data_IF_894524846992
#
_entry.id   IF_894524846992
#
_cell.length_a   1.000
_cell.length_b   1.000
_cell.length_c   1.000
_cell.angle_alpha   90.00
_cell.angle_beta   90.00
_cell.angle_gamma   90.00
#
_symmetry.space_group_name_H-M   'P 1'
#
loop_
_entity.id
_entity.type
_entity.pdbx_description
1 polymer ?
#
# COMPACT_ATOMS: atom_id res chain seq x y z
N UNK A 1 -23.80 8.75 -5.88
CA UNK A 1 -22.82 8.68 -4.90
C UNK A 1 -21.73 8.70 -5.65
N UNK A 2 -20.40 9.33 -4.98
CA UNK A 2 -19.28 9.28 -6.03
C UNK A 2 -18.30 8.27 -5.43
N UNK A 3 -18.09 6.92 -5.93
CA UNK A 3 -17.72 5.68 -5.49
C UNK A 3 -16.25 5.83 -5.50
N UNK A 4 -15.35 7.29 -5.97
CA UNK A 4 -14.35 7.19 -5.94
C UNK A 4 -13.57 7.35 -4.18
N UNK A 5 -14.59 8.06 -4.06
CA UNK A 5 -13.47 8.87 -2.26
C UNK A 5 -13.65 6.81 -1.31
N UNK A 6 -14.67 6.09 -1.70
CA UNK A 6 -14.04 4.56 -0.92
C UNK A 6 -13.19 3.40 -1.94
N UNK A 7 -13.08 4.06 -3.23
CA UNK A 7 -12.29 3.12 -3.91
C UNK A 7 -10.30 3.89 -3.20
N UNK A 8 -10.61 5.35 -3.53
CA UNK A 8 -8.96 5.55 -3.02
C UNK A 8 -8.62 5.59 -1.66
N UNK A 9 -10.02 5.39 -0.66
CA UNK A 9 -9.86 5.04 1.03
C UNK A 9 -9.47 3.75 1.00
N UNK A 10 -9.60 2.62 0.06
CA UNK A 10 -8.85 1.15 0.02
C UNK A 10 -7.49 1.20 -0.64
N UNK A 11 -7.79 2.05 -1.74
CA UNK A 11 -6.19 2.04 -2.29
C UNK A 11 -5.36 2.25 -1.61
N UNK A 12 -5.14 3.56 -0.87
CA UNK A 12 -4.64 3.70 0.23
C UNK A 12 -4.08 3.28 1.20
N UNK A 13 -4.89 2.81 1.68
CA UNK A 13 -5.05 0.87 2.58
C UNK A 13 -3.84 -0.03 2.29
N UNK A 14 -4.37 -0.46 1.03
CA UNK A 14 -3.75 -1.47 0.64
C UNK A 14 -2.16 -1.29 0.31
N UNK A 15 -2.22 -0.02 -0.55
CA UNK A 15 -0.76 0.44 -1.21
C UNK A 15 -0.07 0.54 -0.35
N UNK A 16 -0.24 1.08 1.36
CA UNK A 16 0.74 1.41 2.42
C UNK A 16 1.17 -0.04 3.21
N UNK A 17 0.13 -1.34 2.93
CA UNK A 17 0.07 -2.32 4.20
C UNK A 17 0.67 -3.64 3.28
N UNK A 18 0.02 -3.85 2.15
CA UNK A 18 0.54 -4.65 0.95
C UNK A 18 2.28 -5.12 0.74
N UNK A 19 2.83 -4.01 0.30
CA UNK A 19 4.13 -4.20 -0.33
C UNK A 19 4.64 -4.89 0.83
N UNK A 20 4.65 -3.49 2.35
CA UNK A 20 5.41 -3.97 3.60
C UNK A 20 5.46 -5.01 3.86
N UNK A 21 3.91 -6.14 3.88
CA UNK A 21 4.04 -6.89 4.57
C UNK A 21 4.32 -8.33 3.15
N UNK A 22 4.75 -7.82 2.42
CA UNK A 22 5.23 -8.71 0.95
C UNK A 22 7.11 -8.50 1.39
N UNK A 23 7.66 -7.68 1.82
CA UNK A 23 8.67 -7.57 1.38
C UNK A 23 9.22 -7.58 2.74
N UNK A 24 8.90 -7.67 4.35
CA UNK A 24 9.32 -7.92 5.36
C UNK A 24 8.69 -9.31 5.64
N UNK A 25 7.65 -10.31 5.37
CA UNK A 25 6.67 -11.82 5.29
C UNK A 25 6.46 -11.56 6.40
N UNK A 26 5.86 -10.19 7.34
CA UNK A 26 5.19 -9.69 8.28
C UNK A 26 3.85 -9.53 7.86
N UNK A 27 2.83 -10.62 9.30
CA UNK A 27 1.30 -10.41 8.84
C UNK A 27 1.17 -9.02 9.32
N UNK A 28 -0.18 -8.37 8.84
CA UNK A 28 -0.19 -7.16 9.25
C UNK A 28 -0.83 -6.51 10.52
N UNK A 29 -0.88 -7.04 11.67
CA UNK A 29 -0.45 -6.74 13.03
C UNK A 29 0.90 -6.87 13.47
N UNK A 30 1.60 -7.63 13.16
CA UNK A 30 3.10 -7.71 13.39
C UNK A 30 3.49 -6.28 12.78
N UNK A 31 3.26 -5.64 11.54
CA UNK A 31 3.79 -4.86 10.84
C UNK A 31 3.76 -3.28 11.49
N UNK A 32 1.96 -3.52 11.82
CA UNK A 32 1.34 -2.35 12.64
C UNK A 32 2.04 -1.83 13.71
N UNK A 33 2.74 -3.12 14.28
CA UNK A 33 2.81 -3.25 16.02
C UNK A 33 4.78 -2.39 15.96
N UNK A 34 5.18 -2.84 14.88
CA UNK A 34 6.91 -2.53 14.75
C UNK A 34 7.26 -1.54 14.37
N UNK A 35 7.37 -0.12 15.18
CA UNK A 35 7.36 1.05 15.18
C UNK A 35 8.11 1.68 13.50
N UNK A 36 9.21 0.87 12.94
CA UNK A 36 9.33 1.34 11.94
C UNK A 36 8.88 1.22 10.77
N UNK A 37 8.02 -0.18 10.65
CA UNK A 37 7.08 -0.49 9.34
C UNK A 37 5.72 0.52 10.02
N UNK A 38 4.90 0.57 10.90
CA UNK A 38 4.51 1.42 11.53
C UNK A 38 4.10 2.96 10.78
N UNK A 39 5.20 3.33 11.29
CA UNK A 39 5.53 4.47 11.15
C UNK A 39 5.72 4.85 9.14
N UNK A 40 6.47 3.86 8.18
CA UNK A 40 6.36 3.76 7.02
C UNK A 40 5.09 3.70 6.66
N UNK A 41 3.61 3.03 7.12
CA UNK A 41 2.33 3.06 6.66
C UNK A 41 1.63 4.39 6.77
N UNK A 42 2.01 5.12 8.02
CA UNK A 42 1.32 6.71 8.05
C UNK A 42 2.35 7.67 6.86
N UNK A 43 3.57 7.27 6.43
CA UNK A 43 4.33 8.30 5.53
C UNK A 43 3.63 7.64 4.19
N UNK A 44 3.77 6.37 3.60
CA UNK A 44 2.85 5.85 2.66
C UNK A 44 1.54 6.48 2.17
N UNK A 45 0.58 6.80 3.46
CA UNK A 45 -0.74 6.81 3.73
C UNK A 45 -0.98 8.60 3.13
N UNK A 46 -0.14 9.34 4.19
CA UNK A 46 0.19 11.20 3.49
C UNK A 46 0.53 11.06 2.03
N UNK A 47 1.37 10.15 1.82
CA UNK A 47 1.31 10.19 0.05
C UNK A 47 0.06 10.37 -0.43
N UNK A 48 -0.46 9.06 -0.76
CA UNK A 48 -1.41 8.24 -1.33
C UNK A 48 -3.30 9.88 -0.92
N UNK A 49 -3.13 10.51 0.05
CA UNK A 49 -3.95 11.29 0.64
C UNK A 49 -3.21 12.51 -0.12
N UNK A 50 -2.17 12.73 -0.22
CA UNK A 50 -1.86 14.28 -1.27
C UNK A 50 -2.18 14.03 -2.62
N UNK A 51 -2.17 12.44 -2.94
CA UNK A 51 -2.55 12.43 -4.34
C UNK A 51 -4.09 12.59 -4.82
N UNK A 52 -4.94 12.05 -3.76
CA UNK A 52 -6.38 11.77 -3.83
C UNK A 52 -7.11 13.54 -3.88
N UNK A 53 -6.13 14.32 -2.67
CA UNK A 53 -6.60 15.80 -2.15
C UNK A 53 -6.39 16.72 -3.53
N UNK A 54 -5.15 16.53 -4.53
CA UNK A 54 -5.03 16.94 -5.68
C UNK A 54 -5.65 16.71 -6.84
N UNK A 55 -6.20 15.69 -6.74
CA UNK A 55 -7.45 14.97 -7.62
C UNK A 55 -8.94 15.74 -7.20
N UNK A 56 -9.20 16.53 -6.42
CA UNK A 56 -10.11 16.36 -5.70
C UNK A 56 -11.10 15.28 -5.23
N UNK A 57 -10.44 14.35 -4.46
CA UNK A 57 -11.14 13.33 -3.89
C UNK A 57 -11.54 13.25 -2.59
N UNK A 58 -12.65 13.45 -2.51
CA UNK A 58 -13.05 13.50 -0.78
C UNK A 58 -12.87 11.79 -0.31
N UNK A 59 -12.21 11.64 0.63
CA UNK A 59 -11.92 10.30 0.68
C UNK A 59 -13.22 9.95 1.82
N UNK A 60 -13.18 8.52 1.84
CA UNK A 60 -14.52 7.91 2.85
C UNK A 60 -13.88 7.12 3.73
N UNK A 61 -13.38 8.71 4.75
CA UNK A 61 -12.69 7.94 6.11
C UNK A 61 -11.25 7.94 5.91
N UNK A 62 -10.50 7.69 7.17
CA UNK A 62 -9.03 7.86 7.36
C UNK A 62 -8.42 6.29 6.48
N UNK A 63 -7.58 5.99 5.77
CA UNK A 63 -6.96 4.83 5.49
C UNK A 63 -6.64 4.29 6.97
N UNK A 64 -5.47 5.53 7.77
CA UNK A 64 -5.30 4.85 8.86
C UNK A 64 -5.90 4.12 10.02
N UNK A 65 -7.70 4.51 9.79
CA UNK A 65 -8.37 3.85 10.73
C UNK A 65 -8.41 2.64 10.34
N UNK A 66 -8.22 2.50 8.85
CA UNK A 66 -8.30 0.83 8.83
C UNK A 66 -7.31 0.47 8.68
N UNK A 67 -6.05 0.67 9.11
CA UNK A 67 -4.62 0.16 9.62
C UNK A 67 -4.34 -0.78 10.97
N UNK A 68 -5.37 0.45 11.96
CA UNK A 68 -5.59 -0.17 13.11
C UNK A 68 -6.38 -1.16 13.42
N UNK A 69 -7.47 -0.81 12.47
CA UNK A 69 -8.96 -2.25 12.35
C UNK A 69 -8.68 -3.41 12.16
N UNK A 70 -7.62 -3.27 10.77
CA UNK A 70 -6.88 -4.67 10.59
C UNK A 70 -6.27 -5.06 11.34
N UNK A 71 -5.06 -4.38 12.33
CA UNK A 71 -4.06 -4.59 13.34
C UNK A 71 -4.50 -5.40 14.75
N UNK A 72 -6.00 -5.15 15.12
CA UNK A 72 -6.45 -5.18 16.17
C UNK A 72 -7.73 -6.67 15.82
N UNK A 73 -8.14 -7.17 14.67
CA UNK A 73 -8.75 -8.34 13.73
C UNK A 73 -7.92 -9.42 14.15
N UNK A 74 -8.77 -10.91 15.16
CA UNK A 74 -8.14 -11.42 15.57
C UNK A 74 -7.46 -12.63 14.78
N UNK A 75 -6.37 -12.75 14.72
CA UNK A 75 -5.75 -13.71 13.96
C UNK A 75 -4.43 -13.02 13.31
N UNK A 76 -3.87 -13.74 12.84
CA UNK A 76 -2.37 -13.39 12.01
C UNK A 76 -2.52 -13.54 9.78
N UNK A 77 -3.19 -12.15 10.11
CA UNK A 77 -3.41 -12.24 8.58
C UNK A 77 -2.73 -11.55 7.72
N UNK A 78 -2.19 -12.39 6.78
CA UNK A 78 -1.24 -12.21 5.64
C UNK A 78 -1.96 -11.50 4.55
N UNK A 79 -1.45 -10.28 4.18
CA UNK A 79 -1.92 -9.10 2.78
C UNK A 79 -1.88 -10.54 1.79
N UNK A 80 -3.08 -9.75 0.60
CA UNK A 80 -2.69 -10.51 -0.45
C UNK A 80 -1.47 -10.62 -1.45
N UNK A 81 -0.90 -9.53 -1.39
CA UNK A 81 0.57 -9.55 -1.70
C UNK A 81 1.60 -10.50 -1.30
N UNK A 82 1.55 -10.49 0.14
CA UNK A 82 2.51 -11.29 1.27
C UNK A 82 2.31 -13.01 0.28
N UNK A 83 0.40 -13.37 0.49
CA UNK A 83 0.22 -14.88 -0.05
C UNK A 83 1.15 -15.12 -1.58
N UNK A 84 0.72 -14.13 -2.60
CA UNK A 84 1.19 -13.99 -3.80
C UNK A 84 2.61 -14.11 -3.86
N UNK A 85 3.38 -13.48 -3.08
CA UNK A 85 5.00 -13.20 -2.81
C UNK A 85 5.43 -14.83 -2.34
N UNK A 86 4.66 -15.45 -1.36
CA UNK A 86 5.17 -16.69 -1.19
C UNK A 86 4.70 -17.77 -2.00
N UNK A 87 3.78 -17.61 -2.74
CA UNK A 87 3.77 -18.30 -4.26
C UNK A 87 3.78 -18.44 -5.33
N UNK A 88 5.23 -17.09 -5.40
CA UNK A 88 5.63 -16.73 -6.82
C UNK A 88 4.76 -16.28 -7.80
N UNK A 89 3.74 -15.61 -7.46
CA UNK A 89 2.79 -15.37 -8.43
C UNK A 89 2.89 -13.72 -8.59
N UNK A 90 2.63 -13.38 -9.81
CA UNK A 90 2.27 -11.64 -9.80
C UNK A 90 1.20 -10.92 -8.88
N UNK A 91 2.06 -9.63 -8.89
CA UNK A 91 1.19 -8.99 -7.80
C UNK A 91 0.22 -7.93 -8.18
N UNK A 92 -0.32 -7.11 -7.59
CA UNK A 92 -1.05 -6.37 -7.97
C UNK A 92 -0.69 -4.71 -7.72
N UNK A 93 0.83 -4.81 -7.41
CA UNK A 93 1.26 -3.91 -7.01
C UNK A 93 1.17 -2.63 -8.37
N UNK A 94 0.84 -2.87 -9.17
CA UNK A 94 0.89 -1.74 -10.55
C UNK A 94 -0.29 -0.95 -10.76
N UNK A 95 -1.42 -1.61 -9.56
CA UNK A 95 -2.84 -0.70 -9.44
C UNK A 95 -2.86 -0.83 -8.58
N UNK A 96 -2.05 -0.51 -7.37
CA UNK A 96 -1.63 -0.05 -5.77
C UNK A 96 -0.64 1.25 -6.23
N UNK A 97 0.62 0.61 -5.24
CA UNK A 97 1.47 1.74 -5.58
C UNK A 97 1.90 2.64 -7.21
N UNK A 98 1.60 1.47 -8.17
CA UNK A 98 1.96 2.25 -9.27
C UNK A 98 0.67 3.04 -9.74
N UNK A 99 -0.08 2.90 -9.51
CA UNK A 99 -1.46 3.79 -9.81
C UNK A 99 -1.64 5.20 -9.17
N UNK A 100 -1.04 5.19 -7.64
CA UNK A 100 -0.47 6.18 -6.97
C UNK A 100 0.67 7.12 -7.29
N UNK A 101 1.70 6.43 -7.65
CA UNK A 101 3.08 7.05 -8.52
C UNK A 101 2.65 7.77 -9.80
N UNK A 102 1.68 6.92 -10.49
CA UNK A 102 1.22 7.52 -12.05
C UNK A 102 0.19 8.70 -11.77
N UNK A 103 -0.55 8.63 -10.61
CA UNK A 103 -1.43 10.10 -10.55
C UNK A 103 -1.02 11.05 -9.53
N UNK A 104 0.28 10.84 -8.77
CA UNK A 104 1.58 11.55 -8.08
C UNK A 104 1.82 12.44 -9.25
N UNK A 105 2.49 12.13 -10.45
CA UNK A 105 2.94 12.29 -11.42
C UNK A 105 2.04 13.37 -12.31
N UNK A 106 0.59 12.82 -12.58
CA UNK A 106 -0.08 13.92 -12.96
C UNK A 106 -0.54 14.94 -12.50
N UNK A 107 -0.51 14.84 -11.68
CA UNK A 107 -0.74 16.14 -10.29
C UNK A 107 0.67 16.97 -10.08
N UNK A 108 1.73 16.98 -10.29
CA UNK A 108 2.66 17.40 -9.64
C UNK A 108 3.15 16.78 -7.61
N UNK A 109 2.35 15.96 -7.76
CA UNK A 109 2.02 15.76 -5.81
C UNK A 109 3.60 14.13 -6.08
N UNK A 110 4.83 14.27 -5.27
CA UNK A 110 5.67 13.83 -4.94
C UNK A 110 5.40 11.96 -3.95
N UNK A 111 5.70 11.36 -4.69
CA UNK A 111 5.46 9.89 -4.09
C UNK A 111 6.27 9.03 -3.78
N UNK A 112 7.55 9.46 -3.21
CA UNK A 112 9.23 9.01 -3.32
C UNK A 112 8.78 7.03 -2.73
N UNK A 113 7.49 7.28 -1.97
CA UNK A 113 8.05 6.12 -1.32
C UNK A 113 6.88 5.07 -1.86
N UNK A 114 5.86 5.71 -2.09
CA UNK A 114 5.45 4.94 -3.10
C UNK A 114 5.80 4.18 -4.57
N UNK A 115 6.70 5.23 -4.62
CA UNK A 115 7.69 4.38 -6.35
C UNK A 115 8.82 3.65 -5.12
N UNK A 116 9.45 3.92 -4.42
CA UNK A 116 10.26 2.47 -3.73
C UNK A 116 9.27 1.27 -3.74
N UNK A 117 8.62 1.59 -2.93
CA UNK A 117 7.65 -0.11 -2.80
C UNK A 117 7.31 -0.41 -4.02
N UNK A 118 6.95 0.33 -5.18
CA UNK A 118 6.80 -0.37 -6.27
C UNK A 118 7.90 -0.89 -6.95
N UNK A 119 9.14 -0.35 -7.03
CA UNK A 119 10.29 -0.89 -7.68
C UNK A 119 10.91 -1.93 -7.20
N UNK A 120 11.18 -1.67 -5.43
CA UNK A 120 10.69 -3.00 -4.69
C UNK A 120 10.53 -4.68 -5.17
N UNK A 121 9.06 -4.12 -5.25
CA UNK A 121 7.95 -5.52 -5.37
C UNK A 121 8.31 -5.28 -6.99
N UNK A 122 8.26 -5.16 -8.03
CA UNK A 122 8.87 -5.06 -8.98
C UNK A 122 10.18 -5.73 -9.61
N UNK A 123 10.87 -5.93 -8.66
CA UNK A 123 12.27 -6.40 -8.50
C UNK A 123 12.38 -7.54 -7.81
N UNK A 124 11.51 -7.36 -6.60
CA UNK A 124 11.15 -8.94 -5.97
C UNK A 124 10.55 -10.26 -6.96
N UNK A 125 9.32 -9.62 -8.11
CA UNK A 125 9.11 -10.54 -9.13
C UNK A 125 9.83 -10.51 -10.04
N UNK A 126 10.87 -10.15 -10.28
CA UNK A 126 11.73 -10.03 -11.38
C UNK A 126 12.58 -11.50 -10.56
N UNK A 127 13.20 -11.16 -9.63
CA UNK A 127 14.01 -12.40 -9.21
C UNK A 127 13.71 -13.68 -9.16
N UNK A 128 12.10 -13.98 -9.17
CA UNK A 128 12.13 -15.34 -10.06
C UNK A 128 12.15 -15.63 -11.10
N UNK A 129 12.42 -14.87 -11.72
CA UNK A 129 13.02 -14.87 -13.27
C UNK A 129 14.32 -15.00 -13.70
N UNK A 130 15.02 -14.14 -12.62
CA UNK A 130 16.37 -13.64 -12.81
C UNK A 130 16.72 -13.55 -11.55
N UNK A 131 17.64 -14.50 -10.65
CA UNK A 131 18.05 -14.40 -8.91
C UNK A 131 19.34 -13.75 -9.07
#
# INVERSE_FOLDING_TARGET
>A
EDARGAQWTKLIFNASTNPVGALTLLHHGAATRFAPTGQLFDDLISEGMAVARALGISLHGDPRQLVQKGAAAPGKHKASMLQDVIARRQTEVDFMNGAIVKWGEKTGVPTPLNKAMWALIKGLEHSWIDP
#
